data_IF_945888117175
#
_entry.id   IF_945888117175
#
_cell.length_a   1.000
_cell.length_b   1.000
_cell.length_c   1.000
_cell.angle_alpha   90.00
_cell.angle_beta   90.00
_cell.angle_gamma   90.00
#
_symmetry.space_group_name_H-M   'P 1'
#
loop_
_entity.id
_entity.type
_entity.pdbx_description
1 polymer ?
#
# COMPACT_ATOMS: atom_id res chain seq x y z
N UNK A 1 43.84 -64.94 19.42
CA UNK A 1 42.66 -63.68 19.82
C UNK A 1 43.46 -62.90 18.77
N UNK A 2 41.53 -62.35 18.46
CA UNK A 2 41.80 -61.48 17.55
C UNK A 2 42.28 -61.20 16.30
N UNK A 3 41.93 -61.80 15.27
CA UNK A 3 41.42 -61.20 13.90
C UNK A 3 40.93 -59.43 14.01
N UNK A 4 40.81 -58.73 13.08
CA UNK A 4 41.26 -58.58 11.55
C UNK A 4 41.68 -57.09 11.05
N UNK A 5 41.94 -56.84 9.88
CA UNK A 5 41.48 -56.32 7.98
C UNK A 5 42.29 -55.24 7.98
N UNK A 6 42.80 -55.37 6.80
CA UNK A 6 43.00 -54.30 5.62
C UNK A 6 41.54 -53.83 4.94
N UNK A 7 41.93 -53.06 3.99
CA UNK A 7 42.68 -52.71 2.84
C UNK A 7 42.80 -51.04 2.32
N UNK A 8 43.29 -50.62 0.93
CA UNK A 8 43.04 -49.77 0.15
C UNK A 8 43.00 -48.25 -0.05
N UNK A 9 44.23 -47.47 -0.79
CA UNK A 9 43.76 -46.63 -1.17
C UNK A 9 43.39 -46.53 -2.25
N UNK A 10 42.01 -45.29 -3.19
CA UNK A 10 42.06 -44.74 -3.67
C UNK A 10 41.05 -43.72 -3.94
N UNK A 11 41.40 -42.46 -4.45
CA UNK A 11 40.30 -41.37 -4.12
C UNK A 11 41.17 -40.18 -5.49
N UNK A 12 40.54 -39.86 -5.81
CA UNK A 12 40.49 -39.06 -7.20
C UNK A 12 39.24 -37.52 -6.53
N UNK A 13 40.51 -36.95 -7.04
CA UNK A 13 39.32 -34.99 -6.59
C UNK A 13 38.30 -34.33 -7.54
N UNK A 14 37.01 -34.92 -6.96
CA UNK A 14 36.07 -34.32 -7.76
C UNK A 14 35.85 -32.89 -7.23
N UNK A 15 35.94 -31.66 -8.79
CA UNK A 15 35.43 -30.60 -8.28
C UNK A 15 33.68 -30.15 -8.39
N UNK A 16 33.51 -30.37 -7.29
CA UNK A 16 32.23 -29.68 -7.41
C UNK A 16 31.77 -28.37 -7.52
N UNK A 17 31.61 -27.30 -8.69
CA UNK A 17 31.20 -26.15 -8.63
C UNK A 17 29.62 -25.85 -8.92
N UNK A 18 29.04 -25.47 -7.60
CA UNK A 18 27.50 -25.31 -7.22
C UNK A 18 27.67 -23.21 -7.20
N UNK A 19 26.71 -23.38 -7.92
CA UNK A 19 26.04 -21.29 -8.13
C UNK A 19 24.89 -22.14 -8.50
N UNK A 20 23.68 -22.13 -8.12
CA UNK A 20 22.49 -21.50 -8.59
C UNK A 20 22.23 -20.58 -7.67
N UNK A 21 22.35 -19.79 -8.48
CA UNK A 21 21.59 -18.38 -7.66
C UNK A 21 20.48 -18.48 -7.09
N UNK A 22 19.91 -19.10 -5.76
CA UNK A 22 18.91 -19.03 -5.00
C UNK A 22 18.11 -17.42 -4.90
N UNK A 23 17.26 -17.27 -5.24
CA UNK A 23 16.47 -16.02 -4.99
C UNK A 23 15.67 -16.68 -3.94
N UNK A 24 15.35 -15.45 -2.93
CA UNK A 24 14.86 -15.85 -1.70
C UNK A 24 13.48 -16.55 -1.50
N UNK A 25 12.77 -17.61 -0.99
CA UNK A 25 11.49 -18.13 -1.09
C UNK A 25 10.35 -17.88 -0.77
N UNK A 26 10.77 -16.48 0.05
CA UNK A 26 9.28 -15.41 0.51
C UNK A 26 8.84 -14.43 -0.19
N UNK A 27 9.45 -14.15 -1.05
CA UNK A 27 8.41 -13.37 -1.84
C UNK A 27 7.62 -13.85 -3.09
N UNK A 28 7.74 -14.97 -3.52
CA UNK A 28 7.22 -15.81 -4.43
C UNK A 28 5.99 -16.27 -3.31
N UNK A 29 6.06 -16.29 -1.84
CA UNK A 29 5.03 -16.90 -1.10
C UNK A 29 4.16 -15.57 -1.05
N UNK A 30 4.32 -14.50 -0.61
CA UNK A 30 3.57 -13.53 -0.22
C UNK A 30 2.97 -12.40 -1.44
N UNK A 31 3.28 -12.86 -3.08
CA UNK A 31 2.50 -12.63 -4.05
C UNK A 31 1.66 -13.59 -4.22
N UNK A 32 1.83 -14.95 -3.94
CA UNK A 32 0.49 -15.86 -4.44
C UNK A 32 -0.47 -15.22 -2.99
N UNK A 33 0.14 -15.38 -2.07
CA UNK A 33 -1.34 -14.76 -0.69
C UNK A 33 -1.88 -13.87 -1.46
N UNK A 34 -0.94 -12.40 -1.60
CA UNK A 34 -1.89 -11.42 -2.17
C UNK A 34 -2.68 -11.53 -3.31
N UNK A 35 -2.29 -11.84 -4.41
CA UNK A 35 -3.03 -12.56 -5.17
C UNK A 35 -4.69 -12.83 -5.04
N UNK A 36 -4.30 -14.64 -3.91
CA UNK A 36 -6.00 -15.15 -3.08
C UNK A 36 -6.64 -13.96 -2.56
N UNK A 37 -5.89 -13.13 -2.04
CA UNK A 37 -6.59 -12.07 -1.25
C UNK A 37 -7.80 -11.24 -1.68
N UNK A 38 -6.68 -10.72 -2.58
CA UNK A 38 -7.04 -9.61 -3.97
C UNK A 38 -8.51 -10.35 -4.30
N UNK A 39 -7.94 -11.17 -5.12
CA UNK A 39 -9.13 -12.07 -5.66
C UNK A 39 -10.77 -11.96 -4.74
N UNK A 40 -10.67 -12.79 -3.47
CA UNK A 40 -11.32 -12.53 -2.54
C UNK A 40 -12.37 -11.23 -2.18
N UNK A 41 -11.19 -10.48 -2.12
CA UNK A 41 -11.93 -8.75 -1.57
C UNK A 41 -12.65 -8.25 -2.80
N UNK A 42 -12.54 -8.56 -4.34
CA UNK A 42 -12.88 -8.11 -5.62
C UNK A 42 -14.20 -8.59 -5.89
N UNK A 43 -14.46 -9.99 -5.34
CA UNK A 43 -16.17 -10.84 -5.32
C UNK A 43 -16.49 -9.86 -4.18
N UNK A 44 -16.19 -9.42 -3.12
CA UNK A 44 -17.19 -8.68 -1.98
C UNK A 44 -17.87 -7.57 -2.81
N UNK A 45 -17.09 -7.09 -3.75
CA UNK A 45 -17.36 -5.08 -3.80
C UNK A 45 -18.41 -5.60 -4.61
N UNK A 46 -19.84 -4.13 -4.27
CA UNK A 46 -20.81 -4.07 -5.22
C UNK A 46 -20.20 -2.80 -6.19
N UNK A 47 -21.33 -3.14 -6.96
CA UNK A 47 -20.80 -2.04 -8.18
C UNK A 47 -22.58 -1.60 -8.35
N UNK A 48 -22.37 -0.38 -8.88
CA UNK A 48 -23.80 0.52 -8.92
C UNK A 48 -23.61 1.30 -10.25
N UNK A 49 -24.10 1.12 -11.65
CA UNK A 49 -23.71 1.50 -12.53
C UNK A 49 -24.52 2.65 -12.72
N UNK A 50 -24.24 3.88 -13.63
CA UNK A 50 -24.84 4.78 -13.92
C UNK A 50 -24.33 5.65 -12.45
N UNK A 51 -23.58 5.70 -11.60
CA UNK A 51 -23.54 6.57 -10.25
C UNK A 51 -22.20 7.03 -10.05
N UNK A 52 -22.01 8.74 -9.90
CA UNK A 52 -23.11 9.45 -9.80
C UNK A 52 -23.85 10.19 -10.70
N UNK A 53 -23.41 9.58 -12.03
CA UNK A 53 -23.92 10.13 -13.42
C UNK A 53 -23.66 9.07 -14.41
N UNK A 54 -25.16 8.88 -15.64
CA UNK A 54 -24.58 8.16 -16.15
C UNK A 54 -23.38 8.27 -17.21
N UNK A 55 -22.94 6.59 -17.10
CA UNK A 55 -21.43 6.61 -18.03
C UNK A 55 -20.16 6.46 -17.06
N UNK A 56 -20.63 6.29 -15.35
CA UNK A 56 -19.61 5.62 -14.77
C UNK A 56 -19.98 4.72 -13.82
N UNK A 57 -19.52 3.58 -14.00
CA UNK A 57 -19.75 2.32 -13.25
C UNK A 57 -18.83 2.40 -11.17
N UNK A 58 -19.57 3.07 -10.63
CA UNK A 58 -19.18 3.12 -9.33
C UNK A 58 -19.39 1.79 -8.46
N UNK A 59 -17.96 1.50 -7.25
CA UNK A 59 -17.42 0.59 -6.87
C UNK A 59 -17.33 1.13 -5.27
N UNK A 60 -18.63 0.21 -4.88
CA UNK A 60 -18.89 0.66 -3.45
C UNK A 60 -18.19 -0.63 -2.36
N UNK A 61 -17.03 0.12 -1.45
CA UNK A 61 -16.22 -1.39 -0.50
C UNK A 61 -16.68 -1.05 0.68
N UNK A 62 -17.86 -0.83 1.35
CA UNK A 62 -18.36 -0.98 2.48
C UNK A 62 -18.47 -2.10 2.64
N UNK A 63 -18.88 -3.21 1.86
CA UNK A 63 -19.11 -4.53 2.05
C UNK A 63 -17.57 -5.47 2.94
N UNK A 64 -16.27 -4.60 1.94
CA UNK A 64 -15.01 -4.76 3.35
C UNK A 64 -14.85 -4.95 4.38
N UNK A 65 -15.68 -3.57 4.83
CA UNK A 65 -15.79 -3.58 6.57
C UNK A 65 -16.97 -4.12 7.19
N UNK A 66 -18.02 -4.04 6.66
CA UNK A 66 -19.08 -4.63 7.14
C UNK A 66 -19.09 -6.10 7.66
N UNK A 67 -17.98 -6.70 7.44
CA UNK A 67 -17.38 -7.80 7.97
C UNK A 67 -15.59 -8.16 7.93
N UNK A 68 -15.73 -8.50 9.18
CA UNK A 68 -14.55 -8.32 9.89
C UNK A 68 -13.23 -9.45 9.19
N UNK A 69 -13.80 -10.41 8.94
CA UNK A 69 -12.80 -11.24 7.88
C UNK A 69 -12.31 -10.60 7.00
N UNK A 70 -13.28 -9.59 6.07
CA UNK A 70 -12.89 -8.89 4.86
C UNK A 70 -12.13 -8.01 4.75
N UNK A 71 -12.49 -7.18 6.08
CA UNK A 71 -11.37 -6.40 6.66
C UNK A 71 -10.16 -6.50 7.38
N UNK A 72 -9.75 -7.75 7.98
CA UNK A 72 -8.99 -8.08 7.94
C UNK A 72 -7.98 -8.56 7.01
N UNK A 73 -8.71 -9.23 5.77
CA UNK A 73 -8.04 -9.30 4.76
C UNK A 73 -7.79 -8.48 3.55
N UNK A 74 -8.36 -7.51 3.57
CA UNK A 74 -7.65 -5.97 3.40
C UNK A 74 -6.84 -5.44 3.82
N UNK A 75 -6.44 -5.33 5.32
CA UNK A 75 -5.69 -4.82 5.95
C UNK A 75 -4.24 -5.63 5.66
N UNK A 76 -4.39 -6.66 5.63
CA UNK A 76 -3.57 -7.65 5.06
C UNK A 76 -2.75 -7.67 4.13
N UNK A 77 -3.64 -7.12 2.50
CA UNK A 77 -3.43 -7.20 1.40
C UNK A 77 -2.74 -5.87 0.97
N UNK A 78 -3.42 -4.79 1.46
CA UNK A 78 -2.52 -3.88 1.82
C UNK A 78 -0.94 -3.42 2.38
N UNK A 79 -0.71 -4.53 3.35
CA UNK A 79 0.56 -4.24 3.96
C UNK A 79 1.61 -5.17 3.38
N UNK A 80 1.23 -6.48 2.50
CA UNK A 80 1.66 -7.26 1.33
C UNK A 80 2.12 -5.95 0.51
N UNK A 81 1.25 -5.51 0.04
CA UNK A 81 1.51 -4.54 -1.13
C UNK A 81 2.52 -3.39 -0.76
N UNK A 82 2.36 -2.76 0.28
CA UNK A 82 3.35 -1.90 1.08
C UNK A 82 4.79 -2.57 0.74
N UNK A 83 4.87 -3.98 1.39
CA UNK A 83 6.17 -4.45 1.99
C UNK A 83 6.82 -5.07 0.47
N UNK A 84 5.54 -5.83 -0.64
CA UNK A 84 6.60 -5.97 -1.87
C UNK A 84 6.92 -4.89 -2.74
N UNK A 85 6.10 -3.48 -2.59
CA UNK A 85 6.96 -2.11 -3.70
C UNK A 85 8.14 -1.58 -2.88
N UNK A 86 8.26 -1.89 -1.93
CA UNK A 86 9.79 -1.45 -1.16
C UNK A 86 10.60 -2.20 -0.63
N UNK A 87 10.46 -2.96 -1.27
CA UNK A 87 11.60 -4.28 -0.87
C UNK A 87 11.68 -4.40 0.50
N UNK A 88 10.11 -4.42 1.64
CA UNK A 88 10.68 -4.57 3.16
C UNK A 88 10.25 -3.23 4.07
N UNK A 89 10.61 -2.60 3.14
CA UNK A 89 10.34 -1.00 4.12
C UNK A 89 8.93 -0.59 3.93
N UNK A 90 8.68 -0.09 5.69
CA UNK A 90 7.56 0.66 6.21
C UNK A 90 8.13 1.90 6.19
N UNK A 91 6.79 2.65 5.61
CA UNK A 91 6.96 4.25 5.73
C UNK A 91 6.49 4.28 7.22
N UNK A 92 7.39 5.91 7.45
CA UNK A 92 7.14 6.12 8.96
C UNK A 92 5.55 7.06 9.06
N UNK A 93 4.70 7.38 8.22
CA UNK A 93 3.47 7.85 7.99
C UNK A 93 2.92 7.36 7.40
N UNK A 94 1.39 6.98 7.20
CA UNK A 94 0.24 6.83 6.66
C UNK A 94 -0.96 8.01 6.90
N UNK A 95 -0.68 8.56 5.49
CA UNK A 95 -1.84 9.51 4.90
C UNK A 95 -3.09 9.27 4.97
N UNK A 96 -3.83 9.58 5.14
CA UNK A 96 -5.30 9.14 4.48
C UNK A 96 -6.43 10.43 4.13
N UNK A 97 -7.09 10.78 2.76
CA UNK A 97 -7.15 11.27 2.47
C UNK A 97 -9.32 11.22 2.44
N UNK A 98 -9.34 12.28 3.12
CA UNK A 98 -10.80 12.79 3.73
C UNK A 98 -12.14 12.23 2.29
N UNK A 99 -12.90 11.74 2.65
CA UNK A 99 -13.38 10.56 4.15
C UNK A 99 -13.11 8.95 3.89
N UNK A 100 -12.61 8.74 2.78
CA UNK A 100 -12.27 7.67 2.47
C UNK A 100 -11.16 6.38 2.90
N UNK A 101 -10.34 7.28 2.63
CA UNK A 101 -8.65 6.98 2.83
C UNK A 101 -8.66 6.92 4.56
N UNK A 102 -10.10 7.30 5.50
CA UNK A 102 -9.89 7.27 6.63
C UNK A 102 -10.99 5.79 7.18
N UNK A 103 -11.06 4.68 6.11
CA UNK A 103 -11.91 3.97 6.87
C UNK A 103 -10.62 2.65 7.05
N UNK A 104 -9.88 3.08 6.26
CA UNK A 104 -8.54 1.70 6.42
C UNK A 104 -7.15 2.15 7.18
N UNK A 105 -6.81 3.57 6.49
CA UNK A 105 -5.56 4.11 7.14
C UNK A 105 -4.92 4.08 8.38
N UNK A 106 -5.61 4.61 9.40
CA UNK A 106 -5.43 4.20 10.59
C UNK A 106 -5.52 2.71 11.06
N UNK A 107 -5.90 1.76 10.54
CA UNK A 107 -5.46 0.48 10.52
C UNK A 107 -4.43 -0.13 10.01
N UNK A 108 -4.10 0.30 8.92
CA UNK A 108 -3.20 0.33 8.33
C UNK A 108 -1.34 0.49 8.76
N UNK A 109 -1.66 2.24 9.06
CA UNK A 109 -0.67 2.46 9.99
C UNK A 109 -0.29 1.88 11.09
N UNK A 110 -1.23 1.35 11.92
CA UNK A 110 -1.43 0.37 13.01
C UNK A 110 -0.43 -0.91 12.51
N UNK A 111 -0.96 -1.38 11.59
CA UNK A 111 -0.04 -3.05 11.38
C UNK A 111 1.08 -2.22 10.26
N UNK A 112 1.42 -1.43 9.75
CA UNK A 112 3.47 -1.16 9.40
C UNK A 112 4.22 -0.60 10.81
N UNK A 113 3.18 -0.09 11.93
CA UNK A 113 3.92 0.56 13.13
C UNK A 113 4.40 2.14 12.20
N UNK A 114 3.30 2.57 12.02
CA UNK A 114 3.94 3.78 11.02
C UNK A 114 2.89 5.32 12.03
N UNK A 115 2.92 6.27 11.74
CA UNK A 115 2.07 7.79 12.35
C UNK A 115 0.70 7.44 11.45
N UNK A 116 -0.24 8.47 11.62
CA UNK A 116 -1.40 8.53 11.03
C UNK A 116 -1.58 9.88 10.90
N UNK A 117 -1.60 10.19 9.59
CA UNK A 117 -2.06 11.98 9.62
C UNK A 117 -3.10 12.21 8.55
N UNK A 118 -3.99 13.00 9.31
CA UNK A 118 -5.36 12.69 8.35
C UNK A 118 -5.53 14.47 7.72
N UNK A 119 -5.95 13.88 6.34
CA UNK A 119 -5.80 14.98 5.33
C UNK A 119 -7.21 15.25 5.09
N UNK A 120 -7.72 16.76 4.74
CA UNK A 120 -8.92 16.75 5.29
C UNK A 120 -9.02 18.69 4.19
N UNK A 121 -10.39 18.78 4.01
CA UNK A 121 -10.83 19.96 3.30
C UNK A 121 -11.00 20.86 4.45
N UNK A 122 -10.26 22.00 3.57
CA UNK A 122 -10.44 23.43 4.25
C UNK A 122 -11.07 23.98 5.17
N UNK A 123 -10.57 24.10 6.48
CA UNK A 123 -11.65 24.55 7.64
C UNK A 123 -12.21 23.07 8.82
N UNK A 124 -11.34 22.44 8.50
CA UNK A 124 -11.79 20.92 9.45
C UNK A 124 -10.71 20.31 10.26
N UNK A 125 -9.07 21.29 10.07
CA UNK A 125 -8.37 20.44 11.19
C UNK A 125 -8.17 21.62 11.86
N UNK A 126 -7.93 21.41 13.31
CA UNK A 126 -7.41 22.47 14.36
C UNK A 126 -5.82 23.13 13.99
N UNK A 127 -5.54 24.02 14.52
CA UNK A 127 -4.16 24.56 14.02
C UNK A 127 -3.36 25.19 13.44
N UNK A 128 -2.46 25.26 13.33
CA UNK A 128 -1.67 25.71 12.03
C UNK A 128 -1.83 24.47 10.90
N UNK A 129 -2.24 24.79 9.86
CA UNK A 129 -2.11 24.14 8.22
C UNK A 129 -1.38 24.44 7.57
N UNK A 130 -0.90 23.63 7.03
CA UNK A 130 -0.65 23.71 5.17
C UNK A 130 -1.46 23.34 4.32
N UNK A 131 -1.78 23.95 3.20
CA UNK A 131 -3.16 24.18 2.35
C UNK A 131 -2.44 23.88 0.59
N UNK A 132 -3.15 22.61 -0.03
CA UNK A 132 -2.72 22.57 -1.12
C UNK A 132 -3.94 22.65 -2.40
N UNK A 133 -3.90 23.07 -3.54
CA UNK A 133 -5.06 23.52 -3.95
C UNK A 133 -5.42 21.89 -5.13
N UNK A 134 -6.67 21.85 -5.40
CA UNK A 134 -7.11 21.01 -6.66
C UNK A 134 -8.05 21.48 -6.83
N UNK A 135 -8.17 21.45 -8.74
CA UNK A 135 -9.46 21.74 -10.00
C UNK A 135 -10.41 21.30 -9.59
N UNK A 136 -11.35 21.45 -10.04
CA UNK A 136 -12.79 20.90 -9.80
C UNK A 136 -13.21 20.94 -11.37
N UNK A 137 -14.09 20.32 -12.10
CA UNK A 137 -15.12 20.62 -12.78
C UNK A 137 -15.38 22.11 -13.05
N UNK A 138 -15.80 22.24 -11.98
CA UNK A 138 -16.03 23.95 -11.68
C UNK A 138 -15.29 24.34 -10.33
N UNK A 139 -14.68 25.01 -10.46
CA UNK A 139 -13.77 25.71 -9.39
C UNK A 139 -12.63 25.00 -8.77
N UNK A 140 -12.28 26.02 -7.74
CA UNK A 140 -11.14 25.57 -6.61
C UNK A 140 -11.64 25.23 -5.62
N UNK A 141 -11.06 23.65 -4.96
CA UNK A 141 -10.61 23.51 -3.86
C UNK A 141 -9.18 23.15 -2.68
N UNK A 142 -9.70 22.95 -1.60
CA UNK A 142 -8.09 22.73 -0.37
C UNK A 142 -8.14 21.38 0.13
N UNK A 143 -7.25 20.69 0.22
CA UNK A 143 -7.13 19.93 1.20
C UNK A 143 -5.85 20.45 2.18
N UNK A 144 -5.68 20.11 3.40
CA UNK A 144 -5.31 20.64 4.71
C UNK A 144 -4.59 19.64 5.27
N UNK A 145 -3.75 20.17 5.68
CA UNK A 145 -2.89 19.03 6.98
C UNK A 145 -2.38 20.06 7.99
N UNK A 146 -2.09 19.19 8.99
CA UNK A 146 -1.22 19.93 10.14
C UNK A 146 0.01 20.06 9.83
N UNK A 147 0.31 21.05 10.21
CA UNK A 147 2.46 21.32 10.07
C UNK A 147 3.01 20.63 10.44
N UNK A 148 2.94 20.06 11.67
CA UNK A 148 3.82 19.28 12.82
C UNK A 148 3.06 17.70 12.43
N UNK A 149 2.28 17.24 11.37
CA UNK A 149 1.62 15.97 10.94
C UNK A 149 2.86 14.89 10.89
N UNK A 150 3.90 15.86 9.28
CA UNK A 150 4.85 14.86 9.42
C UNK A 150 6.36 16.05 9.37
N UNK A 151 7.62 15.34 9.87
CA UNK A 151 8.55 15.79 10.14
C UNK A 151 9.97 15.33 8.88
N UNK A 152 10.31 16.58 8.73
CA UNK A 152 11.68 16.31 7.42
C UNK A 152 12.03 15.14 7.74
N UNK A 153 12.26 14.63 6.66
CA UNK A 153 13.29 13.28 6.77
C UNK A 153 11.94 12.08 7.04
N UNK A 154 11.04 12.00 7.46
CA UNK A 154 9.73 10.68 7.38
C UNK A 154 9.25 10.25 5.80
N UNK A 155 9.62 9.35 5.50
CA UNK A 155 8.75 8.62 4.47
C UNK A 155 7.39 8.65 4.71
N UNK A 156 6.70 8.66 4.12
CA UNK A 156 5.19 9.22 3.66
C UNK A 156 4.34 8.31 3.00
N UNK A 157 3.31 7.65 3.47
CA UNK A 157 2.23 6.53 2.50
C UNK A 157 1.09 6.96 2.10
N UNK A 158 0.70 8.17 1.17
CA UNK A 158 -0.45 8.82 1.28
C UNK A 158 -1.72 7.49 0.37
N UNK A 159 -2.83 7.40 0.88
CA UNK A 159 -4.06 6.61 0.84
C UNK A 159 -5.13 6.78 0.64
N UNK A 160 -5.84 5.82 -0.78
CA UNK A 160 -7.09 7.01 -0.99
C UNK A 160 -7.80 5.44 -1.55
N UNK A 161 -9.21 5.33 -2.00
CA UNK A 161 -9.81 3.70 -2.11
C UNK A 161 -10.42 4.43 -3.65
N UNK A 162 -10.14 5.85 -4.38
CA UNK A 162 -10.32 5.70 -5.75
C UNK A 162 -9.22 6.50 -6.09
N UNK A 163 -8.19 5.47 -7.77
CA UNK A 163 -8.10 5.71 -8.18
C UNK A 163 -8.47 5.77 -9.82
N UNK A 164 -9.02 7.15 -9.95
CA UNK A 164 -10.01 7.59 -11.60
C UNK A 164 -9.09 8.04 -12.55
N UNK A 165 -7.86 6.98 -12.99
CA UNK A 165 -7.28 7.18 -14.18
C UNK A 165 -7.61 6.66 -14.86
N UNK A 166 -8.19 6.92 -15.68
CA UNK A 166 -9.80 5.89 -17.02
C UNK A 166 -8.76 5.59 -17.82
N UNK A 167 -7.99 4.78 -18.25
CA UNK A 167 -6.84 4.24 -18.88
C UNK A 167 -6.19 2.85 -18.64
N UNK A 168 -6.53 1.99 -18.83
CA UNK A 168 -5.56 0.62 -18.42
C UNK A 168 -6.10 -0.22 -17.13
N UNK A 169 -6.79 -1.54 -17.87
CA UNK A 169 -7.37 -2.53 -17.24
C UNK A 169 -7.08 -3.10 -16.06
N UNK A 170 -6.18 -2.18 -15.01
CA UNK A 170 -5.32 -2.51 -14.10
C UNK A 170 -5.89 -2.05 -12.86
N UNK A 171 -7.41 -2.71 -12.21
CA UNK A 171 -7.54 -2.59 -10.85
C UNK A 171 -6.62 -2.12 -9.90
N UNK A 172 -6.34 -0.64 -9.20
CA UNK A 172 -5.47 -0.32 -8.43
C UNK A 172 -6.36 -0.38 -7.04
N UNK A 173 -6.98 -0.88 -6.23
CA UNK A 173 -7.10 -0.48 -5.37
C UNK A 173 -7.00 0.85 -4.24
N UNK A 174 -5.50 0.87 -4.43
CA UNK A 174 -5.18 2.40 -3.82
C UNK A 174 -4.13 2.76 -4.59
N UNK A 175 -3.61 3.74 -4.15
CA UNK A 175 -2.28 4.41 -4.57
C UNK A 175 -1.47 4.15 -3.44
N UNK A 176 -0.19 3.97 -4.05
CA UNK A 176 1.30 4.07 -2.82
C UNK A 176 1.74 5.13 -3.44
N UNK A 177 1.97 6.19 -2.79
CA UNK A 177 2.99 6.86 -3.47
C UNK A 177 4.33 6.81 -1.75
N UNK A 178 5.55 6.07 -1.79
CA UNK A 178 6.41 6.56 -0.80
C UNK A 178 7.56 7.19 -1.15
N UNK A 179 7.80 8.34 -0.86
CA UNK A 179 8.81 9.91 -0.60
C UNK A 179 9.26 9.82 0.23
N UNK A 180 10.27 10.11 0.95
CA UNK A 180 11.45 10.63 1.90
C UNK A 180 11.21 12.27 1.06
N UNK A 181 9.96 13.57 2.01
CA UNK A 181 9.95 15.20 1.45
C UNK A 181 9.76 15.79 2.67
N UNK A 182 9.89 16.76 3.01
CA UNK A 182 9.42 17.93 3.90
C UNK A 182 7.79 18.24 3.55
N UNK A 183 7.35 18.67 4.24
CA UNK A 183 5.96 18.65 4.50
C UNK A 183 5.08 19.71 3.20
N UNK A 184 5.72 20.69 2.55
CA UNK A 184 5.37 21.69 1.75
C UNK A 184 5.61 20.64 0.52
N UNK A 185 6.19 19.58 0.04
CA UNK A 185 5.98 19.04 -0.98
C UNK A 185 5.59 17.99 -1.14
N UNK A 186 4.24 17.47 0.01
CA UNK A 186 2.90 16.66 0.43
C UNK A 186 1.82 17.65 -0.40
N UNK A 187 1.51 19.12 -0.59
CA UNK A 187 1.01 19.82 -0.81
C UNK A 187 0.85 19.68 -2.51
N UNK A 188 2.12 19.87 -2.79
CA UNK A 188 2.24 19.88 -4.52
C UNK A 188 2.16 18.60 -4.79
N UNK A 189 2.34 17.50 -4.33
CA UNK A 189 2.31 16.13 -5.19
C UNK A 189 0.66 15.37 -5.10
N UNK A 190 -0.07 16.18 -3.75
CA UNK A 190 -1.25 16.26 -3.99
C UNK A 190 -2.31 16.75 -5.46
N UNK A 191 -1.23 17.71 -5.04
CA UNK A 191 -1.58 18.42 -6.97
C UNK A 191 -1.83 17.33 -8.02
N UNK A 192 -0.63 16.38 -8.00
CA UNK A 192 -0.09 15.95 -8.99
C UNK A 192 -0.95 14.58 -8.62
N UNK A 193 -1.67 14.32 -7.58
CA UNK A 193 -2.03 12.53 -7.33
C UNK A 193 -3.73 12.56 -7.70
N UNK A 194 -4.37 13.94 -7.82
CA UNK A 194 -5.76 14.13 -7.54
C UNK A 194 -6.02 15.14 -8.69
N UNK A 195 -5.13 15.56 -9.96
CA UNK A 195 -5.34 16.51 -10.81
C UNK A 195 -5.44 15.45 -12.71
#
# INVERSE_FOLDING_TARGET
MTSPQSPESNQQPSSTENATRRDPPTSSSSTSELTSVTLKLRQSLRQFPDFPIPGIDFVDILPLFASHSLHESLIRALELQVLLFDNGKKPDVVVGLDARGFLFGPSLALRLGAGFAPVRKRGKLPGPTEEASFDKEYGQDYFQIQKDAIKPGQTVLVVDDIIATGKSMDFHIFSLTQRSSPPNTICDEMRGTLG
#
